data_IF_236320860947
#
_entry.id   IF_236320860947
#
_cell.length_a   1.000
_cell.length_b   1.000
_cell.length_c   1.000
_cell.angle_alpha   90.00
_cell.angle_beta   90.00
_cell.angle_gamma   90.00
#
_symmetry.space_group_name_H-M   'P 1'
#
loop_
_entity.id
_entity.type
_entity.pdbx_description
1 polymer ?
#
# COMPACT_ATOMS: atom_id res chain seq x y z
N UNK A 1 48.81 47.93 -3.90
CA UNK A 1 49.29 46.45 -4.19
C UNK A 1 48.41 45.56 -3.92
N UNK A 2 48.09 44.54 -5.03
CA UNK A 2 47.16 43.59 -5.24
C UNK A 2 47.09 42.66 -4.06
N UNK A 3 45.91 41.97 -3.57
CA UNK A 3 45.40 40.97 -5.14
C UNK A 3 44.09 40.59 -4.30
N UNK A 4 43.28 40.05 -5.25
CA UNK A 4 41.94 39.15 -5.78
C UNK A 4 41.78 37.84 -4.91
N UNK A 5 40.86 36.73 -4.29
CA UNK A 5 40.76 35.94 -4.53
C UNK A 5 39.22 35.58 -4.33
N UNK A 6 38.56 35.58 -5.17
CA UNK A 6 37.05 34.79 -5.23
C UNK A 6 36.94 33.25 -4.88
N UNK A 7 35.72 33.24 -3.91
CA UNK A 7 35.55 31.85 -3.80
C UNK A 7 34.13 31.57 -3.88
N UNK A 8 33.74 31.83 -4.85
CA UNK A 8 32.45 30.76 -5.07
C UNK A 8 32.09 29.70 -4.70
N UNK A 9 30.35 29.50 -3.71
CA UNK A 9 30.64 27.90 -3.10
C UNK A 9 28.77 28.71 -3.51
N UNK A 10 28.15 27.80 -4.84
CA UNK A 10 26.97 27.70 -4.71
C UNK A 10 26.73 26.49 -3.40
N UNK A 11 25.56 26.89 -3.01
CA UNK A 11 24.68 26.09 -2.27
C UNK A 11 23.44 25.54 -3.02
N UNK A 12 23.41 24.60 -3.59
CA UNK A 12 21.97 23.79 -4.30
C UNK A 12 21.15 23.74 -3.18
N UNK A 13 20.23 24.99 -3.07
CA UNK A 13 18.82 24.56 -2.44
C UNK A 13 18.01 23.76 -2.63
N UNK A 14 18.07 22.25 -2.63
CA UNK A 14 17.24 21.37 -3.15
C UNK A 14 15.71 21.41 -1.87
N UNK A 15 15.00 21.83 -2.63
CA UNK A 15 13.65 21.56 -1.80
C UNK A 15 13.02 20.16 -1.87
N UNK A 16 13.45 19.28 -0.95
CA UNK A 16 12.78 18.11 -0.30
C UNK A 16 11.30 18.11 0.03
N UNK A 17 10.46 18.04 -0.75
CA UNK A 17 9.22 18.86 -0.03
C UNK A 17 9.50 17.13 0.41
N UNK A 18 9.21 16.95 1.37
CA UNK A 18 8.82 15.62 2.13
C UNK A 18 7.63 15.03 2.00
N UNK A 19 6.93 14.47 1.32
CA UNK A 19 5.77 13.31 1.43
C UNK A 19 6.04 13.11 2.85
N UNK A 20 5.77 13.79 3.87
CA UNK A 20 5.15 13.10 5.11
C UNK A 20 3.84 12.97 5.68
N UNK A 21 3.71 11.67 5.44
CA UNK A 21 2.41 11.14 5.15
C UNK A 21 2.91 9.34 6.07
N UNK A 22 3.53 9.51 6.86
CA UNK A 22 3.19 7.84 7.66
C UNK A 22 2.36 8.51 8.75
N UNK A 23 1.42 7.79 9.02
CA UNK A 23 0.31 7.63 9.92
C UNK A 23 1.20 7.59 11.24
N UNK A 24 0.71 8.39 12.23
CA UNK A 24 0.42 8.15 13.62
C UNK A 24 0.54 7.28 14.39
N UNK A 25 1.45 6.35 14.33
CA UNK A 25 0.96 5.08 15.58
C UNK A 25 0.19 5.10 16.39
N UNK A 26 -0.69 6.32 16.97
CA UNK A 26 -1.39 5.94 18.14
C UNK A 26 -2.52 5.05 18.19
N UNK A 27 -3.23 4.26 18.64
CA UNK A 27 -4.01 3.21 18.89
C UNK A 27 -5.33 3.61 19.14
N UNK A 28 -5.83 4.54 18.15
CA UNK A 28 -7.03 4.88 18.02
C UNK A 28 -8.40 3.70 17.49
N UNK A 29 -9.15 3.27 18.40
CA UNK A 29 -10.28 2.53 17.35
C UNK A 29 -10.76 3.69 16.99
N UNK A 30 -10.57 4.43 16.48
CA UNK A 30 -11.09 5.15 14.92
C UNK A 30 -10.44 4.49 13.98
N UNK A 31 -11.25 4.02 13.26
CA UNK A 31 -10.91 3.64 11.53
C UNK A 31 -11.27 2.13 11.34
N UNK A 32 -11.82 1.53 12.33
CA UNK A 32 -11.81 -0.28 12.18
C UNK A 32 -12.93 -0.14 11.06
N UNK A 33 -13.26 -0.52 10.09
CA UNK A 33 -14.12 -1.05 8.92
C UNK A 33 -15.25 -2.21 9.19
N UNK A 34 -16.63 -1.30 9.08
CA UNK A 34 -17.29 -2.24 9.22
C UNK A 34 -17.97 -3.18 8.21
N UNK A 35 -18.10 -4.13 8.03
CA UNK A 35 -18.21 -4.98 7.42
C UNK A 35 -19.59 -4.80 6.93
N UNK A 36 -19.62 -4.69 5.60
CA UNK A 36 -21.01 -4.49 4.98
C UNK A 36 -21.23 -5.45 4.67
N UNK A 37 -22.80 -5.28 4.43
CA UNK A 37 -23.70 -6.99 4.53
C UNK A 37 -23.28 -7.84 2.60
N UNK A 38 -22.54 -6.85 1.45
CA UNK A 38 -22.38 -6.93 0.57
C UNK A 38 -21.25 -7.77 -0.37
N UNK A 39 -20.62 -9.08 0.35
CA UNK A 39 -20.08 -10.10 -1.07
C UNK A 39 -18.59 -10.03 -0.56
N UNK A 40 -17.96 -8.46 -0.62
CA UNK A 40 -16.82 -7.81 -0.09
C UNK A 40 -16.83 -7.31 0.59
N UNK A 41 -16.04 -7.28 2.00
CA UNK A 41 -14.90 -6.45 2.91
C UNK A 41 -14.38 -7.04 3.55
N UNK A 42 -13.53 -6.97 4.54
CA UNK A 42 -12.48 -7.17 4.89
C UNK A 42 -12.74 -8.80 5.61
N UNK A 43 -13.61 -8.98 5.77
CA UNK A 43 -14.29 -10.71 6.80
C UNK A 43 -14.12 -11.63 5.56
N UNK A 44 -14.74 -10.93 4.28
CA UNK A 44 -14.49 -11.79 3.22
C UNK A 44 -13.77 -11.42 1.72
N UNK A 45 -12.37 -10.76 2.22
CA UNK A 45 -11.76 -10.20 1.33
C UNK A 45 -11.02 -11.42 0.14
N UNK A 46 -10.78 -10.89 -0.85
CA UNK A 46 -10.65 -11.68 -1.94
C UNK A 46 -8.90 -12.39 -1.89
N UNK A 47 -8.43 -14.13 -1.48
CA UNK A 47 -7.44 -14.29 -1.29
C UNK A 47 -6.36 -14.24 -2.65
N UNK A 48 -5.05 -13.04 -2.33
CA UNK A 48 -4.41 -13.38 -3.52
C UNK A 48 -3.60 -14.46 -3.45
N UNK A 49 -3.20 -15.60 -4.83
CA UNK A 49 -2.30 -16.26 -4.16
C UNK A 49 -1.05 -16.59 -5.23
N UNK A 50 -0.91 -15.07 -5.84
CA UNK A 50 0.11 -14.63 -7.23
C UNK A 50 0.45 -13.59 -6.86
N UNK A 51 2.01 -13.04 -7.24
CA UNK A 51 2.07 -11.32 -6.91
C UNK A 51 1.53 -10.64 -7.42
N UNK A 52 0.55 -10.69 -8.76
CA UNK A 52 -0.05 -10.42 -9.74
C UNK A 52 -1.25 -10.41 -9.78
N UNK A 53 -2.29 -9.84 -10.11
CA UNK A 53 -3.55 -9.85 -10.28
C UNK A 53 -4.29 -9.01 -11.28
N UNK A 54 -4.80 -9.25 -12.43
CA UNK A 54 -5.41 -8.37 -13.43
C UNK A 54 -6.72 -8.29 -13.27
N UNK A 55 -7.83 -7.71 -12.65
CA UNK A 55 -9.34 -7.52 -12.52
C UNK A 55 -9.78 -6.60 -13.19
N UNK A 56 -11.18 -6.62 -12.89
CA UNK A 56 -12.30 -5.29 -13.73
C UNK A 56 -13.00 -5.51 -12.11
N UNK A 57 -13.65 -4.36 -11.91
CA UNK A 57 -14.80 -3.81 -10.79
C UNK A 57 -15.89 -3.28 -10.99
N UNK A 58 -17.23 -3.31 -10.79
CA UNK A 58 -17.86 -1.67 -10.84
C UNK A 58 -17.97 -1.55 -9.22
N UNK A 59 -17.41 -2.39 -8.15
CA UNK A 59 -17.60 -1.71 -6.87
C UNK A 59 -16.40 -0.70 -6.77
N UNK A 60 -17.69 -0.22 -5.60
CA UNK A 60 -16.40 1.40 -5.21
C UNK A 60 -15.72 1.18 -4.40
N UNK A 61 -15.34 -0.18 -3.55
CA UNK A 61 -14.84 -0.94 -2.76
C UNK A 61 -14.11 -2.35 -3.27
N UNK A 62 -13.02 -2.76 -3.25
CA UNK A 62 -12.46 -4.06 -3.38
C UNK A 62 -11.93 -4.41 -2.26
N UNK A 63 -11.34 -5.61 -1.49
CA UNK A 63 -10.91 -6.11 -0.59
C UNK A 63 -10.03 -7.33 -0.90
N UNK A 64 -8.93 -7.10 -0.54
CA UNK A 64 -7.77 -8.44 -0.98
C UNK A 64 -7.17 -8.11 0.62
N UNK A 65 -6.74 -9.83 0.43
CA UNK A 65 -5.71 -10.46 1.64
C UNK A 65 -5.00 -11.50 1.08
N UNK A 66 -3.66 -11.13 1.76
CA UNK A 66 -2.69 -11.46 1.69
C UNK A 66 -2.17 -12.18 3.28
N UNK A 67 -1.54 -13.67 3.19
CA UNK A 67 -1.47 -14.42 4.40
C UNK A 67 0.10 -15.46 4.10
N UNK A 68 0.41 -15.75 5.03
CA UNK A 68 1.57 -16.66 5.12
C UNK A 68 1.98 -17.76 5.40
N UNK A 69 0.83 -18.59 4.56
CA UNK A 69 1.44 -19.45 4.11
C UNK A 69 0.93 -19.46 2.03
N UNK A 70 0.26 -18.42 2.04
CA UNK A 70 0.36 -18.52 0.21
C UNK A 70 1.50 -18.55 -0.08
N UNK A 71 1.77 -18.73 -1.75
CA UNK A 71 2.70 -19.24 -2.39
C UNK A 71 3.69 -17.95 -2.37
N UNK A 72 3.41 -16.48 -2.25
CA UNK A 72 4.32 -15.82 -2.43
C UNK A 72 4.44 -15.62 -1.07
N UNK A 73 4.22 -15.48 -0.13
CA UNK A 73 4.78 -15.16 1.26
C UNK A 73 5.78 -15.85 1.73
N UNK A 74 6.85 -15.31 2.17
CA UNK A 74 8.43 -15.83 2.51
C UNK A 74 7.80 -15.66 4.25
N UNK A 75 7.56 -16.71 4.74
CA UNK A 75 7.71 -16.56 6.45
C UNK A 75 8.60 -16.32 7.19
N UNK A 76 10.37 -16.39 6.52
CA UNK A 76 11.13 -15.97 7.33
C UNK A 76 11.75 -14.42 6.09
N UNK A 77 11.11 -13.78 5.94
CA UNK A 77 11.31 -12.46 5.06
C UNK A 77 11.42 -11.14 5.95
N UNK A 78 12.56 -10.53 6.11
CA UNK A 78 12.35 -9.24 6.54
C UNK A 78 12.81 -8.28 5.75
N UNK A 79 12.11 -7.22 4.98
CA UNK A 79 12.63 -5.90 3.38
C UNK A 79 11.72 -5.72 3.34
N UNK A 80 12.12 -4.39 2.64
CA UNK A 80 10.69 -3.90 1.57
C UNK A 80 10.45 -4.55 0.54
N UNK A 81 8.85 -4.39 0.92
CA UNK A 81 7.43 -5.07 0.17
C UNK A 81 6.61 -3.88 -0.36
N UNK A 82 6.45 -4.19 -1.51
CA UNK A 82 6.31 -3.16 -2.63
C UNK A 82 4.51 -4.00 -3.49
N UNK A 83 3.38 -2.70 -2.63
CA UNK A 83 2.14 -2.41 -3.18
C UNK A 83 1.77 -1.88 -4.64
N UNK A 84 1.74 -2.45 -5.65
CA UNK A 84 1.28 -1.70 -6.58
C UNK A 84 -0.07 -1.88 -7.12
N UNK A 85 -1.01 -0.73 -7.73
CA UNK A 85 -1.76 -0.83 -8.65
C UNK A 85 -1.40 0.22 -9.93
N UNK A 86 -1.84 -0.85 -10.67
CA UNK A 86 -1.08 0.06 -12.22
C UNK A 86 -2.07 -0.45 -13.27
N UNK A 87 -2.30 0.06 -14.63
CA UNK A 87 -3.19 -0.33 -15.85
C UNK A 87 -4.81 0.15 -15.39
N UNK A 88 -4.75 1.29 -14.44
CA UNK A 88 -6.29 2.11 -14.23
C UNK A 88 -6.87 2.49 -15.79
N UNK A 89 -7.99 1.99 -15.54
CA UNK A 89 -9.21 2.27 -16.69
C UNK A 89 -9.66 4.07 -15.97
N UNK A 90 -9.61 4.28 -14.75
CA UNK A 90 -10.07 5.59 -13.96
C UNK A 90 -9.31 5.20 -12.36
N UNK A 91 -9.81 6.97 -11.65
CA UNK A 91 -9.23 6.97 -10.60
C UNK A 91 -9.52 5.94 -9.54
N UNK A 92 -8.52 5.20 -9.06
CA UNK A 92 -8.60 4.11 -7.82
C UNK A 92 -7.81 4.27 -6.66
N UNK A 93 -7.99 4.73 -5.48
CA UNK A 93 -6.75 4.52 -4.08
C UNK A 93 -6.28 3.42 -3.75
N UNK A 94 -5.20 3.30 -3.67
CA UNK A 94 -4.76 1.82 -2.73
C UNK A 94 -4.62 2.16 -1.03
N UNK A 95 -4.94 1.47 -0.31
CA UNK A 95 -4.44 1.27 1.30
C UNK A 95 -3.92 -0.04 1.40
N UNK A 96 -3.21 -0.31 2.66
CA UNK A 96 -3.09 -1.52 3.15
C UNK A 96 -3.20 -1.77 4.81
N UNK A 97 -3.55 -2.45 5.24
CA UNK A 97 -4.05 -2.64 6.95
C UNK A 97 -3.21 -3.90 6.99
N UNK A 98 -3.39 -3.92 8.57
CA UNK A 98 -2.74 -4.97 9.14
C UNK A 98 -3.95 -5.94 9.45
N UNK A 99 -3.49 -7.29 10.17
CA UNK A 99 -4.14 -8.43 10.62
C UNK A 99 -5.56 -7.73 11.50
N UNK A 100 -4.97 -6.52 12.24
CA UNK A 100 -6.39 -5.97 13.67
C UNK A 100 -6.84 -4.73 12.71
N UNK A 101 -6.91 -4.67 11.47
CA UNK A 101 -7.33 -3.72 10.17
C UNK A 101 -7.16 -2.16 10.51
N UNK A 102 -5.74 -2.20 11.24
CA UNK A 102 -5.25 -1.01 11.59
C UNK A 102 -4.28 -0.22 10.34
N UNK A 103 -5.19 0.81 9.53
CA UNK A 103 -4.23 1.33 8.47
C UNK A 103 -2.59 1.57 8.72
N UNK A 104 -1.87 1.03 7.44
CA UNK A 104 -0.54 0.88 7.86
C UNK A 104 0.22 2.32 6.64
N UNK A 105 -0.62 2.26 5.35
CA UNK A 105 -0.11 3.48 4.49
C UNK A 105 -1.25 2.95 3.29
N UNK A 106 -1.19 4.16 1.97
CA UNK A 106 -2.12 4.38 1.28
C UNK A 106 -0.97 5.06 0.43
N UNK A 107 -1.74 5.30 -0.83
CA UNK A 107 -1.46 6.04 -1.98
C UNK A 107 -2.90 6.33 -2.77
N UNK A 108 -2.90 7.93 -3.16
CA UNK A 108 -3.99 8.65 -3.39
C UNK A 108 -3.41 9.37 -4.98
N UNK A 109 -3.21 8.68 -5.80
CA UNK A 109 -2.84 9.48 -6.90
C UNK A 109 -4.11 10.10 -7.44
N UNK A 110 -4.38 11.01 -8.78
CA UNK A 110 -5.50 11.17 -9.79
C UNK A 110 -5.55 10.54 -11.02
N UNK A 111 -6.11 10.41 -11.46
CA UNK A 111 -7.07 10.16 -12.85
C UNK A 111 -6.86 8.32 -12.94
N UNK A 112 -5.62 8.17 -13.72
CA UNK A 112 -5.06 6.69 -14.16
C UNK A 112 -3.93 6.64 -13.51
N UNK A 113 -3.08 7.62 -13.03
CA UNK A 113 -1.61 7.27 -12.40
C UNK A 113 -1.70 6.21 -11.64
N UNK A 114 -0.71 5.43 -11.51
CA UNK A 114 -0.10 4.05 -10.72
C UNK A 114 0.04 4.84 -8.88
N UNK A 115 -0.86 3.85 -8.49
CA UNK A 115 -0.89 4.13 -7.09
C UNK A 115 0.39 2.59 -6.04
N UNK A 116 1.30 3.06 -5.71
CA UNK A 116 2.53 2.71 -4.87
C UNK A 116 2.58 2.65 -3.39
N UNK A 117 2.54 1.51 -2.66
CA UNK A 117 2.62 1.52 -1.31
C UNK A 117 4.13 0.50 -1.01
N UNK A 118 5.73 1.33 -0.59
CA UNK A 118 6.20 0.71 -0.35
C UNK A 118 6.57 0.54 1.21
N UNK A 119 7.04 -0.43 1.99
CA UNK A 119 6.35 -0.43 3.17
C UNK A 119 7.81 -1.64 4.05
N UNK A 120 8.33 -1.35 4.93
CA UNK A 120 9.29 -2.25 5.51
C UNK A 120 8.27 -3.68 6.42
N UNK A 121 8.41 -5.03 5.82
CA UNK A 121 8.17 -5.59 6.58
C UNK A 121 8.95 -6.84 7.69
N UNK A 122 8.94 -7.44 8.72
CA UNK A 122 9.26 -7.81 9.28
C UNK A 122 8.44 -9.09 9.95
N UNK A 123 8.64 -10.89 9.75
CA UNK A 123 8.38 -11.60 10.18
C UNK A 123 8.63 -11.33 12.24
N UNK A 124 9.75 -11.15 12.44
CA UNK A 124 9.95 -11.07 13.70
C UNK A 124 9.11 -10.62 14.59
N UNK A 125 8.04 -9.36 13.98
CA UNK A 125 6.92 -8.79 15.31
C UNK A 125 5.60 -9.45 14.81
N UNK A 126 5.54 -11.20 13.96
CA UNK A 126 4.05 -11.34 13.58
C UNK A 126 4.70 -13.00 14.28
N UNK A 127 5.19 -13.21 15.43
CA UNK A 127 5.58 -14.08 16.23
C UNK A 127 4.76 -15.45 16.83
N UNK A 128 3.03 -15.22 15.65
CA UNK A 128 2.22 -16.30 16.44
C UNK A 128 2.03 -16.98 14.89
N UNK A 129 2.27 -18.13 15.07
CA UNK A 129 2.28 -19.25 14.04
C UNK A 129 0.64 -19.35 13.44
N UNK A 130 -0.15 -18.68 13.93
CA UNK A 130 -1.44 -19.04 13.52
C UNK A 130 -1.58 -18.14 12.29
N UNK A 131 -1.29 -16.80 12.59
CA UNK A 131 -1.63 -15.84 11.14
C UNK A 131 -0.19 -15.30 10.41
N UNK A 132 0.59 -15.73 10.02
CA UNK A 132 2.03 -15.69 9.89
C UNK A 132 1.90 -14.32 8.28
N UNK A 133 1.80 -13.05 9.30
CA UNK A 133 2.07 -12.18 8.43
C UNK A 133 0.31 -11.47 7.11
N UNK A 134 -0.53 -11.90 8.14
CA UNK A 134 -1.96 -11.66 7.23
C UNK A 134 -2.03 -10.13 7.46
N UNK A 135 -2.31 -9.73 5.96
CA UNK A 135 -2.72 -7.98 5.81
C UNK A 135 -3.99 -7.74 4.70
N UNK A 136 -4.28 -6.83 4.79
CA UNK A 136 -5.37 -6.53 4.08
C UNK A 136 -5.02 -5.42 2.95
N UNK A 137 -5.81 -5.12 1.76
CA UNK A 137 -5.35 -4.29 0.91
C UNK A 137 -7.39 -3.87 0.43
N UNK A 138 -7.23 -2.59 0.59
CA UNK A 138 -8.34 -2.01 0.10
C UNK A 138 -8.03 -1.09 -1.16
N UNK A 139 -8.93 -1.31 -2.28
CA UNK A 139 -8.84 -0.52 -3.58
C UNK A 139 -10.47 0.48 -3.92
N UNK A 140 -10.15 1.31 -4.01
CA UNK A 140 -11.48 2.50 -3.44
C UNK A 140 -11.25 2.71 -5.02
N UNK A 141 -12.42 2.56 -5.49
CA UNK A 141 -12.91 2.77 -7.04
C UNK A 141 -13.58 4.40 -6.78
N UNK A 142 -12.49 5.44 -7.05
CA UNK A 142 -12.94 6.52 -6.80
C UNK A 142 -13.37 7.48 -8.48
N UNK A 143 -13.36 6.49 -9.50
CA UNK A 143 -14.06 6.72 -11.19
C UNK A 143 -15.71 6.75 -11.25
N UNK A 144 -16.65 6.09 -10.21
CA UNK A 144 -17.52 5.90 -10.21
C UNK A 144 -18.17 5.25 -11.74
N UNK A 145 -17.38 4.56 -12.43
CA UNK A 145 -17.41 3.24 -13.26
C UNK A 145 -16.52 2.08 -13.11
N UNK A 146 -16.95 1.16 -13.89
CA UNK A 146 -16.29 0.14 -13.99
C UNK A 146 -14.59 0.17 -13.87
N UNK A 147 -13.94 -0.05 -13.28
CA UNK A 147 -12.27 -0.07 -13.24
C UNK A 147 -11.80 -1.44 -13.54
N UNK A 148 -10.73 -1.03 -14.46
CA UNK A 148 -10.33 -2.07 -14.93
C UNK A 148 -8.85 -1.90 -13.87
N UNK A 149 -7.99 -2.61 -13.20
CA UNK A 149 -6.60 -2.56 -12.90
C UNK A 149 -5.59 -4.17 -12.73
N UNK A 150 -4.42 -3.96 -12.18
CA UNK A 150 -3.38 -4.62 -11.93
C UNK A 150 -3.05 -4.61 -10.52
N UNK A 151 -3.21 -5.05 -9.62
CA UNK A 151 -2.79 -5.22 -8.60
C UNK A 151 -1.54 -5.91 -8.45
N UNK A 152 -0.15 -5.30 -8.01
CA UNK A 152 0.65 -6.39 -7.79
C UNK A 152 1.45 -6.21 -6.23
N UNK A 153 1.88 -7.32 -5.74
CA UNK A 153 2.40 -7.65 -4.76
C UNK A 153 4.07 -8.30 -4.75
N UNK A 154 5.16 -7.84 -4.22
CA UNK A 154 6.64 -8.04 -4.50
C UNK A 154 7.07 -7.95 -2.80
N UNK A 155 7.70 -8.74 -3.21
CA UNK A 155 9.29 -9.09 -1.99
C UNK A 155 10.81 -8.82 -2.57
N UNK A 156 11.17 -7.94 -2.00
CA UNK A 156 12.68 -7.07 -2.65
C UNK A 156 13.79 -7.48 -2.03
#
# INVERSE_FOLDING_TARGET
MANRHLLYLGLFGLLLQGCDSSPDITSSTAGRPTPDGSGNSFFNAIEMTSESTVATTSDNEVFYKFSGPSAIFQPAYSGTVTLGLSGLTGNADLELYDRNLNLISWSRESDTASEEIVYWYSNAKFDSLILNGLHFVRIRNASGSTLDYNLTFRFE
#
